data_IF_936898163619
#
_entry.id   IF_936898163619
#
_cell.length_a   1.000
_cell.length_b   1.000
_cell.length_c   1.000
_cell.angle_alpha   90.00
_cell.angle_beta   90.00
_cell.angle_gamma   90.00
#
_symmetry.space_group_name_H-M   'P 1'
#
loop_
_entity.id
_entity.type
_entity.pdbx_description
1 polymer ?
#
# COMPACT_ATOMS: atom_id res chain seq x y z
N UNK A 1 2.99 -3.76 26.95
CA UNK A 1 3.89 -4.44 26.29
C UNK A 1 3.59 -6.24 25.41
N UNK A 2 2.84 -7.08 25.95
CA UNK A 2 2.35 -8.27 25.49
C UNK A 2 1.81 -7.96 24.07
N UNK A 3 0.79 -6.69 23.60
CA UNK A 3 0.30 -6.58 22.75
C UNK A 3 1.14 -5.76 21.27
N UNK A 4 2.42 -5.10 21.80
CA UNK A 4 3.44 -4.64 21.26
C UNK A 4 4.55 -5.98 20.40
N UNK A 5 4.70 -6.71 21.14
CA UNK A 5 5.37 -8.42 20.99
C UNK A 5 4.92 -8.86 19.84
N UNK A 6 3.66 -9.03 20.03
CA UNK A 6 2.75 -9.64 19.00
C UNK A 6 2.52 -8.93 17.58
N UNK A 7 2.42 -7.55 17.68
CA UNK A 7 1.82 -6.98 16.55
C UNK A 7 3.69 -6.84 15.88
N UNK A 8 5.28 -6.92 16.57
CA UNK A 8 6.27 -6.64 16.20
C UNK A 8 6.54 -8.31 15.21
N UNK A 9 6.24 -9.01 16.05
CA UNK A 9 5.98 -10.71 15.60
C UNK A 9 5.61 -10.99 14.07
N UNK A 10 4.39 -10.41 13.91
CA UNK A 10 3.53 -10.03 12.46
C UNK A 10 3.99 -9.30 11.91
N UNK A 11 4.75 -8.74 12.13
CA UNK A 11 5.11 -7.98 11.26
C UNK A 11 6.76 -8.00 10.62
N UNK A 12 7.46 -9.09 11.66
CA UNK A 12 8.92 -9.71 11.06
C UNK A 12 8.57 -10.80 10.25
N UNK A 13 7.45 -11.46 10.24
CA UNK A 13 7.21 -12.39 9.75
C UNK A 13 6.87 -12.15 7.97
N UNK A 14 5.67 -10.57 7.97
CA UNK A 14 5.20 -10.36 7.07
C UNK A 14 6.90 -9.46 6.07
N UNK A 15 7.38 -9.21 6.80
CA UNK A 15 8.89 -8.23 6.53
C UNK A 15 10.04 -9.49 5.72
N UNK A 16 10.25 -10.50 6.33
CA UNK A 16 10.97 -12.23 5.92
C UNK A 16 10.21 -12.48 4.68
N UNK A 17 8.74 -12.18 4.32
CA UNK A 17 8.37 -12.78 3.17
C UNK A 17 8.52 -11.62 1.97
N UNK A 18 8.58 -10.31 2.41
CA UNK A 18 8.70 -9.47 1.04
C UNK A 18 10.03 -9.50 0.82
N UNK A 19 11.23 -9.83 2.14
CA UNK A 19 12.96 -9.95 1.29
C UNK A 19 12.77 -10.98 0.14
N UNK A 20 11.98 -11.97 -0.15
CA UNK A 20 12.66 -12.98 -0.85
C UNK A 20 12.99 -12.99 -2.83
N UNK A 21 12.55 -11.65 -2.82
CA UNK A 21 12.74 -11.07 -4.04
C UNK A 21 14.21 -10.39 -4.88
N UNK A 22 14.46 -11.05 -5.72
CA UNK A 22 15.69 -10.65 -6.60
C UNK A 22 16.96 -9.59 -6.88
N UNK A 23 18.41 -9.59 -6.46
CA UNK A 23 18.59 -8.28 -6.52
C UNK A 23 19.47 -7.33 -7.76
N UNK A 24 19.75 -6.16 -8.09
CA UNK A 24 20.02 -5.41 -9.00
C UNK A 24 20.27 -3.63 -8.64
N UNK A 25 18.92 -3.65 -8.32
CA UNK A 25 18.13 -1.95 -8.27
C UNK A 25 17.74 -1.71 -7.57
N UNK A 26 17.54 -2.52 -6.01
CA UNK A 26 16.84 -2.67 -4.95
C UNK A 26 16.73 -1.32 -4.23
N UNK A 27 17.55 -0.46 -3.94
CA UNK A 27 17.89 0.45 -2.74
C UNK A 27 16.65 1.76 -3.89
N UNK A 28 16.39 1.85 -4.90
CA UNK A 28 15.95 3.19 -5.48
C UNK A 28 14.41 2.76 -5.25
N UNK A 29 14.08 1.18 -5.59
CA UNK A 29 12.80 0.55 -5.78
C UNK A 29 12.46 0.63 -4.35
N UNK A 30 13.04 0.27 -3.48
CA UNK A 30 12.70 0.34 -1.64
C UNK A 30 12.55 1.82 -1.07
N UNK A 31 13.27 3.01 -1.82
CA UNK A 31 13.58 4.22 -1.34
C UNK A 31 11.93 4.65 -1.47
N UNK A 32 11.09 4.45 -2.85
CA UNK A 32 9.96 5.00 -3.06
C UNK A 32 9.30 4.08 -2.93
N UNK A 33 9.10 2.73 -2.63
CA UNK A 33 8.57 2.14 -1.78
C UNK A 33 7.96 2.65 -0.66
N UNK A 34 9.30 2.91 0.40
CA UNK A 34 8.84 3.14 1.75
C UNK A 34 8.48 5.12 1.72
N UNK A 35 8.75 5.07 0.92
CA UNK A 35 8.15 6.94 0.95
C UNK A 35 6.82 6.91 0.14
N UNK A 36 6.29 5.92 -0.22
CA UNK A 36 5.33 5.84 -1.12
C UNK A 36 4.22 5.67 0.14
N UNK A 37 4.71 4.87 0.84
CA UNK A 37 4.23 3.28 2.26
C UNK A 37 4.19 5.17 3.26
N UNK A 38 5.26 5.48 3.64
CA UNK A 38 4.82 6.39 4.62
C UNK A 38 4.38 7.59 4.42
N UNK A 39 4.05 8.63 2.80
CA UNK A 39 3.52 9.28 2.50
C UNK A 39 2.23 9.30 2.76
N UNK A 40 1.62 7.87 1.87
CA UNK A 40 0.05 7.08 2.30
C UNK A 40 -0.35 7.16 3.67
N UNK A 41 0.64 6.83 4.74
CA UNK A 41 0.12 6.82 5.45
C UNK A 41 0.12 7.96 6.94
N UNK A 42 0.76 9.13 6.06
CA UNK A 42 0.45 10.39 6.81
C UNK A 42 -0.95 11.04 5.78
N UNK A 43 -0.93 10.28 4.75
CA UNK A 43 -2.09 11.21 3.87
C UNK A 43 -3.60 10.88 4.33
N UNK A 44 -3.47 9.35 4.53
CA UNK A 44 -4.69 8.71 4.70
C UNK A 44 -5.50 9.09 5.41
N UNK A 45 -5.01 9.15 6.72
CA UNK A 45 -6.10 9.96 7.78
C UNK A 45 -6.65 11.03 7.81
N UNK A 46 -5.53 12.19 7.25
CA UNK A 46 -6.59 13.30 6.76
C UNK A 46 -7.29 13.17 5.31
N UNK A 47 -7.32 12.31 4.65
CA UNK A 47 -7.97 12.55 3.35
C UNK A 47 -9.56 11.46 4.00
N UNK A 48 -9.36 10.98 5.43
CA UNK A 48 -10.68 9.90 5.71
C UNK A 48 -11.07 11.45 6.23
N UNK A 49 -10.53 11.79 7.21
CA UNK A 49 -11.11 13.11 8.14
C UNK A 49 -12.16 13.78 7.34
N UNK A 50 -11.09 14.21 6.07
CA UNK A 50 -12.14 15.06 5.31
C UNK A 50 -13.45 14.85 4.69
N UNK A 51 -13.54 13.54 4.26
CA UNK A 51 -14.27 13.17 3.68
C UNK A 51 -15.81 12.50 5.22
N UNK A 52 -14.60 12.16 6.37
CA UNK A 52 -16.05 12.28 7.13
C UNK A 52 -16.59 13.58 7.32
N UNK A 53 -16.03 14.78 7.57
CA UNK A 53 -16.09 15.90 7.77
C UNK A 53 -17.43 16.13 6.63
N UNK A 54 -16.73 15.83 5.09
CA UNK A 54 -17.78 16.45 4.31
C UNK A 54 -19.06 15.40 4.16
N UNK A 55 -18.91 14.19 4.68
CA UNK A 55 -20.21 13.86 4.98
C UNK A 55 -20.83 13.52 5.92
N UNK A 56 -20.76 14.61 7.01
CA UNK A 56 -22.05 15.18 7.65
C UNK A 56 -21.35 14.96 9.47
N UNK A 57 -20.06 14.69 9.15
CA UNK A 57 -18.87 14.56 10.45
C UNK A 57 -19.38 13.41 11.10
N UNK A 58 -18.45 13.19 12.31
CA UNK A 58 -18.28 12.05 13.07
C UNK A 58 -20.18 11.44 14.01
N UNK A 59 -20.71 12.61 14.37
CA UNK A 59 -22.43 12.41 14.89
C UNK A 59 -23.01 11.24 13.53
N UNK A 60 -22.56 11.83 12.51
CA UNK A 60 -23.74 11.31 11.76
C UNK A 60 -23.11 9.68 10.89
N UNK A 61 -24.19 8.66 11.16
CA UNK A 61 -23.62 7.07 10.90
C UNK A 61 -23.00 6.62 9.80
N UNK A 62 -23.73 7.91 8.73
CA UNK A 62 -23.76 7.61 7.34
C UNK A 62 -22.37 8.12 6.41
N UNK A 63 -21.92 8.62 7.29
CA UNK A 63 -20.69 9.82 6.89
C UNK A 63 -19.08 8.60 7.30
N UNK A 64 -19.23 7.97 8.49
CA UNK A 64 -18.77 6.94 8.69
C UNK A 64 -18.86 5.87 7.35
N UNK A 65 -19.56 5.10 7.20
CA UNK A 65 -20.17 4.36 5.77
C UNK A 65 -19.53 5.49 4.35
N UNK A 66 -19.51 6.25 4.11
CA UNK A 66 -18.75 6.63 3.66
C UNK A 66 -17.60 6.70 3.38
N UNK A 67 -17.08 7.23 4.38
CA UNK A 67 -15.30 7.30 4.68
C UNK A 67 -14.80 5.79 4.51
N UNK A 68 -15.15 4.81 5.01
CA UNK A 68 -15.18 3.32 4.74
C UNK A 68 -15.29 2.86 3.16
N UNK A 69 -16.30 3.68 2.78
CA UNK A 69 -16.14 3.53 0.84
C UNK A 69 -15.37 3.93 0.18
N UNK A 70 -14.93 5.18 0.84
CA UNK A 70 -13.83 6.04 0.13
C UNK A 70 -12.19 4.93 0.19
N UNK A 71 -12.09 4.24 1.04
CA UNK A 71 -11.13 3.73 1.97
C UNK A 71 -10.97 2.52 1.14
N UNK A 72 -12.35 1.85 1.07
CA UNK A 72 -12.28 0.49 0.00
C UNK A 72 -12.27 0.96 -1.72
N UNK A 73 -12.56 1.85 -2.49
CA UNK A 73 -12.13 2.64 -3.94
C UNK A 73 -11.31 2.71 -3.42
N UNK A 74 -10.22 3.16 -2.76
CA UNK A 74 -8.80 3.40 -2.68
C UNK A 74 -8.08 2.59 -2.98
N UNK A 75 -8.25 1.18 -2.46
CA UNK A 75 -7.78 -0.37 -2.05
C UNK A 75 -7.79 -1.20 -3.63
N UNK A 76 -9.29 -0.71 -4.09
CA UNK A 76 -9.38 -1.40 -5.41
C UNK A 76 -8.46 -0.46 -6.38
N UNK A 77 -7.79 0.14 -6.14
CA UNK A 77 -7.29 1.17 -7.72
C UNK A 77 -5.65 0.28 -7.36
N UNK A 78 -5.25 -0.33 -6.25
CA UNK A 78 -4.15 -1.10 -6.14
C UNK A 78 -4.02 -2.23 -6.76
N UNK A 79 -5.24 -2.73 -7.30
CA UNK A 79 -4.71 -4.07 -7.73
C UNK A 79 -4.99 -3.66 -9.72
N UNK A 80 -5.43 -3.05 -9.89
CA UNK A 80 -4.97 -2.31 -11.93
C UNK A 80 -3.05 -1.60 -11.61
N UNK A 81 -3.01 -1.21 -10.80
CA UNK A 81 -0.82 -0.81 -10.25
C UNK A 81 -0.53 -2.36 -10.05
N UNK A 82 -0.77 -2.99 -9.30
CA UNK A 82 0.15 -4.33 -9.36
C UNK A 82 -0.33 -5.32 -11.36
N UNK A 83 -1.12 -5.27 -11.79
CA UNK A 83 -1.53 -5.70 -13.35
C UNK A 83 -0.49 -5.16 -13.72
N UNK A 84 -0.44 -3.63 -14.11
CA UNK A 84 0.40 -2.98 -14.82
C UNK A 84 1.73 -3.51 -14.70
N UNK A 85 2.12 -3.35 -13.23
CA UNK A 85 3.23 -3.89 -12.80
C UNK A 85 4.53 -5.44 -13.30
N UNK A 86 3.08 -6.22 -13.63
CA UNK A 86 3.32 -7.71 -13.77
C UNK A 86 3.27 -7.81 -15.20
N UNK A 87 2.99 -6.63 -16.02
CA UNK A 87 3.32 -6.35 -17.33
C UNK A 87 4.32 -6.04 -18.21
N UNK A 88 4.97 -5.46 -17.06
CA UNK A 88 6.03 -4.96 -17.22
C UNK A 88 7.50 -6.04 -17.40
N UNK A 89 7.28 -6.94 -16.39
CA UNK A 89 8.07 -7.54 -16.28
C UNK A 89 8.23 -9.06 -17.16
N UNK A 90 7.32 -9.13 -17.84
CA UNK A 90 7.12 -9.76 -19.17
C UNK A 90 8.17 -9.35 -20.11
N UNK A 91 8.62 -7.97 -20.49
CA UNK A 91 8.99 -7.67 -21.49
C UNK A 91 11.05 -7.33 -21.62
N UNK A 92 11.18 -8.40 -20.77
CA UNK A 92 12.86 -8.89 -20.52
C UNK A 92 13.36 -8.86 -21.91
N UNK A 93 14.27 -8.19 -22.51
CA UNK A 93 14.85 -8.33 -23.95
C UNK A 93 15.22 -9.71 -23.96
N UNK A 94 14.11 -10.16 -25.07
CA UNK A 94 15.12 -11.75 -25.67
C UNK A 94 16.61 -10.99 -26.18
N UNK A 95 17.15 -11.94 -25.55
CA UNK A 95 18.73 -12.12 -26.31
C UNK A 95 18.95 -12.90 -27.22
N UNK A 96 18.74 -12.70 -28.87
CA UNK A 96 19.27 -13.76 -29.41
C UNK A 96 20.37 -13.85 -29.66
N UNK A 97 21.14 -14.62 -29.74
CA UNK A 97 22.29 -14.91 -30.77
C UNK A 97 24.00 -15.40 -29.85
N UNK A 98 24.14 -16.60 -30.77
CA UNK A 98 25.90 -16.96 -31.01
C UNK A 98 26.42 -17.38 -29.17
#
# INVERSE_FOLDING_TARGET
>A
MYAGLIQLDSAALTAGAVETAPAGRRGATLAVHSLLGFGAAFVAPVAFGLTLDLAGGRETPAAWGVAFAMVGAVGLLGVPALMLARSKRGRGPNRPAR
#
